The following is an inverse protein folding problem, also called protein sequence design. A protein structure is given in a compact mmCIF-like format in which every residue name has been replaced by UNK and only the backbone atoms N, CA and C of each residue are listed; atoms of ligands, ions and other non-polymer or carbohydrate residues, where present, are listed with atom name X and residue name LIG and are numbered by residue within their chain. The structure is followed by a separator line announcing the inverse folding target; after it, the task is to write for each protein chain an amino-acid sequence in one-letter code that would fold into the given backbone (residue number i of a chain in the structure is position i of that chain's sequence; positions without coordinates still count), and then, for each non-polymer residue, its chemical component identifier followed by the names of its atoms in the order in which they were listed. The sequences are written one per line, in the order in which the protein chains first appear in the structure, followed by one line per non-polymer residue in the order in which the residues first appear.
data_IF_435199650971
#
_entry.id   IF_435199650971
#
_cell.length_a   1.000
_cell.length_b   1.000
_cell.length_c   1.000
_cell.angle_alpha   90.00
_cell.angle_beta   90.00
_cell.angle_gamma   90.00
#
_symmetry.space_group_name_H-M   'P 1'
#
loop_
_entity.id
_entity.type
_entity.pdbx_description
1 polymer ?
#
# COMPACT_ATOMS: atom_id res chain seq x y z
N UNK A 1 -26.76 25.14 0.97
CA UNK A 1 -25.46 24.69 1.20
C UNK A 1 -25.58 23.36 1.63
N UNK A 2 -25.19 22.42 1.36
CA UNK A 2 -25.51 21.07 2.01
C UNK A 2 -24.57 20.65 2.51
N UNK A 3 -24.33 20.50 4.65
CA UNK A 3 -23.58 20.13 4.94
C UNK A 3 -22.66 18.78 4.23
N UNK A 4 -21.49 18.62 4.71
CA UNK A 4 -20.53 17.35 3.90
C UNK A 4 -20.96 16.35 5.02
N UNK A 5 -21.21 15.60 4.56
CA UNK A 5 -21.76 14.11 4.95
C UNK A 5 -20.46 13.74 5.51
N UNK A 6 -20.70 13.31 6.93
CA UNK A 6 -19.99 13.03 8.35
C UNK A 6 -19.62 11.20 7.95
N UNK A 7 -18.38 11.18 7.23
CA UNK A 7 -18.10 10.36 6.60
C UNK A 7 -17.36 9.01 7.86
N UNK A 8 -16.89 9.47 8.75
CA UNK A 8 -15.67 9.10 9.78
C UNK A 8 -14.22 9.45 9.77
N UNK A 9 -13.74 8.37 10.06
CA UNK A 9 -12.23 9.10 9.66
C UNK A 9 -11.68 8.77 8.24
N UNK A 10 -11.19 9.82 8.04
CA UNK A 10 -10.70 9.36 6.60
C UNK A 10 -12.10 9.90 5.51
N UNK A 11 -11.79 10.69 4.40
CA UNK A 11 -12.62 10.80 3.38
C UNK A 11 -12.92 9.44 2.58
N UNK A 12 -14.29 9.12 2.67
CA UNK A 12 -14.34 7.47 2.14
C UNK A 12 -15.21 7.66 1.12
N UNK A 13 -15.42 8.54 0.70
CA UNK A 13 -15.89 9.03 -0.74
C UNK A 13 -14.71 9.37 -1.70
N UNK A 14 -13.77 10.22 -1.11
CA UNK A 14 -12.78 10.13 -1.86
C UNK A 14 -11.80 9.01 -2.35
N UNK A 15 -11.78 7.73 -1.24
CA UNK A 15 -11.62 6.56 -1.30
C UNK A 15 -11.79 5.97 -2.55
N UNK A 16 -13.15 5.77 -2.34
CA UNK A 16 -13.97 5.04 -3.29
C UNK A 16 -13.99 5.81 -4.72
N UNK A 17 -13.97 7.13 -4.65
CA UNK A 17 -14.06 7.33 -6.33
C UNK A 17 -12.32 7.70 -6.98
N UNK A 18 -11.54 7.67 -6.14
CA UNK A 18 -10.21 7.21 -6.34
C UNK A 18 -9.92 6.00 -6.99
N UNK A 19 -10.27 4.83 -6.29
CA UNK A 19 -10.40 3.17 -6.71
C UNK A 19 -10.89 3.17 -7.98
N UNK A 20 -12.10 3.98 -8.12
CA UNK A 20 -13.25 3.53 -9.52
C UNK A 20 -12.43 4.80 -10.89
N UNK A 21 -11.74 5.59 -10.54
CA UNK A 21 -11.06 6.80 -11.20
C UNK A 21 -9.78 5.82 -12.12
N UNK A 22 -8.55 5.39 -11.26
CA UNK A 22 -7.91 4.43 -11.71
C UNK A 22 -8.49 3.38 -12.00
N UNK A 23 -9.43 2.20 -11.18
CA UNK A 23 -9.85 0.96 -12.53
C UNK A 23 -10.16 1.22 -13.95
N UNK A 24 -11.26 2.78 -14.00
CA UNK A 24 -11.15 2.91 -15.55
C UNK A 24 -10.11 3.50 -16.29
N UNK A 25 -9.59 4.28 -15.75
CA UNK A 25 -8.10 4.60 -16.24
C UNK A 25 -7.39 3.86 -16.79
N UNK A 26 -7.09 2.51 -16.10
CA UNK A 26 -6.66 1.81 -16.66
C UNK A 26 -7.34 0.79 -17.34
N UNK A 27 -8.58 0.55 -17.58
CA UNK A 27 -8.90 -0.04 -18.31
C UNK A 27 -9.36 0.88 -19.80
N UNK A 28 -9.36 2.18 -19.82
CA UNK A 28 -9.12 2.99 -21.02
C UNK A 28 -8.14 2.48 -22.07
N UNK A 29 -8.33 3.23 -23.21
CA UNK A 29 -7.43 2.95 -24.39
C UNK A 29 -6.11 3.58 -23.89
N UNK A 30 -6.25 5.11 -23.23
CA UNK A 30 -5.13 5.47 -23.05
C UNK A 30 -3.98 5.13 -21.80
N UNK A 31 -4.82 4.68 -20.64
CA UNK A 31 -4.52 3.82 -19.65
C UNK A 31 -3.57 2.81 -20.38
N UNK A 32 -3.87 1.73 -21.03
CA UNK A 32 -3.13 0.86 -21.96
C UNK A 32 -2.46 1.17 -22.96
N UNK A 33 -2.35 2.59 -23.27
CA UNK A 33 -1.00 3.14 -24.09
C UNK A 33 -0.34 3.27 -23.17
N UNK A 34 -0.71 4.00 -22.27
CA UNK A 34 0.48 4.68 -21.17
C UNK A 34 1.20 3.53 -20.32
N UNK A 35 0.45 2.39 -19.95
CA UNK A 35 0.71 1.06 -19.67
C UNK A 35 1.97 0.69 -20.59
N UNK A 36 1.50 0.35 -21.62
CA UNK A 36 2.55 -0.01 -22.84
C UNK A 36 3.40 0.35 -22.98
N UNK A 37 3.73 1.80 -22.88
CA UNK A 37 4.84 2.72 -23.16
C UNK A 37 5.53 2.54 -21.64
N UNK A 38 4.72 2.04 -20.54
CA UNK A 38 5.64 1.85 -18.86
C UNK A 38 7.00 1.44 -19.25
N UNK A 39 8.11 1.93 -18.25
CA UNK A 39 9.50 1.48 -18.76
C UNK A 39 10.40 1.88 -20.13
N UNK A 40 9.64 2.41 -21.09
CA UNK A 40 10.53 3.11 -22.17
C UNK A 40 10.56 4.46 -21.64
N UNK A 41 12.13 4.52 -21.36
CA UNK A 41 12.58 5.88 -21.35
C UNK A 41 13.82 6.32 -22.05
N UNK A 42 13.48 7.23 -22.07
CA UNK A 42 14.86 7.93 -23.06
C UNK A 42 16.20 7.80 -22.76
N UNK A 43 16.74 7.82 -23.76
CA UNK A 43 18.54 7.40 -23.51
C UNK A 43 18.77 8.54 -22.22
N UNK A 44 18.58 9.51 -22.30
CA UNK A 44 18.69 11.05 -21.27
C UNK A 44 18.52 10.60 -20.07
N UNK A 45 17.15 9.88 -20.03
CA UNK A 45 16.11 9.60 -18.66
C UNK A 45 16.77 8.19 -17.99
N UNK A 46 17.53 7.92 -18.66
CA UNK A 46 18.08 6.34 -18.18
C UNK A 46 19.65 6.67 -17.80
N UNK A 47 20.07 7.60 -18.44
CA UNK A 47 21.75 7.70 -18.18
C UNK A 47 21.11 8.72 -16.72
N UNK A 48 20.19 9.38 -15.86
CA UNK A 48 19.93 10.02 -14.77
C UNK A 48 19.39 9.39 -14.27
N UNK A 49 18.44 8.29 -14.14
CA UNK A 49 18.29 7.06 -13.40
C UNK A 49 19.48 6.04 -13.11
N UNK A 50 20.21 5.91 -13.70
CA UNK A 50 21.90 4.77 -13.55
C UNK A 50 22.50 5.92 -12.76
N UNK A 51 22.60 7.30 -12.53
CA UNK A 51 23.25 8.18 -11.51
C UNK A 51 23.08 7.97 -11.07
N UNK A 52 21.39 8.61 -11.00
CA UNK A 52 20.87 8.09 -9.27
C UNK A 52 21.07 7.05 -8.24
N UNK A 53 20.92 5.96 -9.04
CA UNK A 53 21.12 4.33 -8.62
C UNK A 53 22.62 4.75 -7.78
N UNK A 54 23.03 4.75 -8.84
CA UNK A 54 24.84 4.88 -8.27
C UNK A 54 25.26 5.54 -7.08
N UNK A 55 24.41 6.99 -6.70
CA UNK A 55 24.65 7.94 -5.50
C UNK A 55 23.69 7.09 -5.00
N UNK A 56 22.87 6.38 -5.13
CA UNK A 56 21.78 5.98 -3.41
C UNK A 56 22.80 4.97 -2.84
N UNK A 57 22.92 3.22 -3.67
CA UNK A 57 24.03 2.46 -3.43
C UNK A 57 25.24 3.19 -2.91
N UNK A 58 26.28 4.11 -3.04
CA UNK A 58 27.33 4.70 -2.23
C UNK A 58 26.54 5.34 -0.78
N UNK A 59 25.60 5.92 -0.94
CA UNK A 59 24.73 6.31 0.10
C UNK A 59 24.57 5.31 1.18
N UNK A 60 23.97 4.44 0.59
CA UNK A 60 23.87 3.39 1.10
C UNK A 60 24.98 2.33 1.88
N UNK A 61 25.71 2.15 1.08
CA UNK A 61 27.01 1.53 1.40
C UNK A 61 27.84 2.16 2.87
N UNK A 62 27.68 3.73 2.74
CA UNK A 62 27.88 4.61 3.65
C UNK A 62 27.41 4.76 5.25
N UNK A 63 25.86 3.91 5.00
CA UNK A 63 24.80 4.01 6.06
C UNK A 63 25.22 2.99 7.17
N UNK A 64 25.35 3.13 8.35
CA UNK A 64 25.21 2.48 9.34
C UNK A 64 24.74 0.84 9.43
N UNK A 65 24.69 -0.09 9.58
CA UNK A 65 24.57 -1.34 9.45
C UNK A 65 22.85 -1.62 10.62
N UNK A 66 23.33 -0.44 11.65
CA UNK A 66 21.93 -0.75 12.58
C UNK A 66 21.10 0.08 11.95
N UNK A 67 20.84 0.82 11.11
CA UNK A 67 19.39 1.16 10.00
C UNK A 67 18.73 0.40 9.51
N UNK A 68 19.01 -0.82 9.38
CA UNK A 68 18.23 -1.70 8.06
C UNK A 68 17.78 -2.50 9.62
N UNK A 69 17.63 -2.36 10.62
CA UNK A 69 16.88 -3.12 11.86
C UNK A 69 15.81 -2.30 12.23
N UNK A 70 14.81 -1.73 12.12
CA UNK A 70 13.56 -1.03 12.47
C UNK A 70 12.51 -1.12 11.58
N UNK A 71 12.27 -2.21 10.68
CA UNK A 71 11.06 -2.59 10.09
C UNK A 71 10.85 -4.30 9.74
N UNK A 72 10.94 -4.53 11.15
CA UNK A 72 10.55 -5.81 11.88
C UNK A 72 9.28 -5.72 12.54
N UNK A 73 8.24 -6.12 11.90
CA UNK A 73 6.74 -6.75 12.51
C UNK A 73 5.89 -5.61 13.41
N UNK A 74 5.15 -5.01 12.40
CA UNK A 74 3.58 -4.53 13.13
C UNK A 74 2.56 -5.03 11.61
N UNK A 75 2.54 -6.42 11.55
CA UNK A 75 1.77 -7.35 10.92
C UNK A 75 1.35 -8.85 11.70
N UNK A 76 1.91 -9.14 12.52
CA UNK A 76 1.63 -10.00 13.42
C UNK A 76 -0.19 -10.35 13.47
N UNK A 77 -1.19 -10.66 12.67
CA UNK A 77 -2.15 -11.38 12.99
C UNK A 77 -2.85 -11.39 14.12
N UNK A 78 -3.33 -10.39 14.27
CA UNK A 78 -4.73 -10.47 15.47
C UNK A 78 -5.93 -11.36 14.82
N UNK A 79 -5.27 -12.82 14.77
CA UNK A 79 -6.72 -13.48 14.48
C UNK A 79 -7.03 -13.77 15.90
N UNK A 80 -7.66 -13.47 16.42
CA UNK A 80 -8.84 -14.03 17.93
C UNK A 80 -9.18 -14.90 17.84
N UNK A 81 -8.82 -15.96 18.45
CA UNK A 81 -9.19 -17.47 18.13
C UNK A 81 -10.31 -17.07 18.78
N UNK A 82 -11.54 -17.73 18.58
CA UNK A 82 -12.95 -18.04 19.28
C UNK A 82 -11.95 -19.38 20.24
N UNK A 83 -11.92 -19.17 21.21
CA UNK A 83 -12.00 -20.34 21.96
C UNK A 83 -11.90 -20.06 23.39
N UNK A 84 -13.19 -20.35 23.91
CA UNK A 84 -13.66 -19.78 25.00
C UNK A 84 -15.32 -20.33 25.23
N UNK A 85 -15.00 -21.12 25.86
CA UNK A 85 -16.76 -22.19 26.56
C UNK A 85 -18.15 -22.27 25.70
N UNK A 86 -17.72 -23.59 24.98
CA UNK A 86 -18.84 -24.30 24.66
C UNK A 86 -19.32 -25.11 25.98
N UNK A 87 -19.76 -25.42 27.07
CA UNK A 87 -20.18 -26.11 28.23
C UNK A 87 -21.51 -25.79 28.47
N UNK A 88 -22.70 -26.60 27.48
CA UNK A 88 -24.24 -26.78 27.85
C UNK A 88 -23.44 -28.50 28.08
N UNK A 89 -24.09 -28.20 29.84
CA UNK A 89 -24.48 -29.44 30.50
C UNK A 89 -24.69 -29.53 32.24
N UNK A 90 -26.16 -29.69 32.42
CA UNK A 90 -26.97 -29.43 33.09
C UNK A 90 -26.60 -30.96 34.33
N UNK A 91 -26.83 -31.58 35.24
CA UNK A 91 -28.48 -31.01 35.94
C UNK A 91 -28.16 -30.93 37.48
N UNK A 92 -29.51 -30.88 37.85
CA UNK A 92 -30.52 -30.87 39.09
C UNK A 92 -29.67 -31.00 41.00
N UNK A 93 -29.74 -30.78 42.00
CA UNK A 93 -30.63 -31.21 43.35
C UNK A 93 -31.23 -30.60 43.76
#
# INVERSE_FOLDING_TARGET
MGSPRNEGEGNKSADRNYRKATKEFVESERGQQEIANAGNVSPSEEQDIRRAEEQAKQRAKDHDPAEMSNHSDATTREGTSREGSSRNSRPAH
#
